data_IF_440715469878
#
_entry.id   IF_440715469878
#
_cell.length_a   1.000
_cell.length_b   1.000
_cell.length_c   1.000
_cell.angle_alpha   90.00
_cell.angle_beta   90.00
_cell.angle_gamma   90.00
#
_symmetry.space_group_name_H-M   'P 1'
#
loop_
_entity.id
_entity.type
_entity.pdbx_description
1 polymer ?
#
# COMPACT_ATOMS: atom_id res chain seq x y z
N UNK A 1 -25.08 -21.89 23.06
CA UNK A 1 -23.12 -22.36 22.59
C UNK A 1 -22.86 -20.72 22.12
N UNK A 2 -21.70 -20.35 22.47
CA UNK A 2 -20.88 -19.30 22.25
C UNK A 2 -19.89 -19.86 21.45
N UNK A 3 -19.92 -19.80 20.44
CA UNK A 3 -18.66 -20.07 19.40
C UNK A 3 -17.91 -18.42 19.69
N UNK A 4 -16.64 -18.93 20.07
CA UNK A 4 -15.70 -17.73 20.19
C UNK A 4 -14.86 -17.27 19.00
N UNK A 5 -15.37 -15.45 19.21
CA UNK A 5 -15.28 -14.48 18.09
C UNK A 5 -13.28 -14.96 18.59
N UNK A 6 -12.98 -15.28 16.99
CA UNK A 6 -11.11 -15.80 16.31
C UNK A 6 -10.74 -14.67 17.09
N UNK A 7 -9.54 -15.06 17.83
CA UNK A 7 -8.74 -14.03 18.19
C UNK A 7 -7.52 -12.99 17.66
N UNK A 8 -8.23 -13.30 16.38
CA UNK A 8 -6.97 -12.20 15.26
C UNK A 8 -7.42 -10.48 15.40
N UNK A 9 -8.70 -10.35 15.55
CA UNK A 9 -9.14 -8.97 15.90
C UNK A 9 -9.15 -8.35 17.23
N UNK A 10 -8.73 -9.19 18.04
CA UNK A 10 -8.60 -8.61 19.43
C UNK A 10 -7.56 -7.50 19.36
N UNK A 11 -6.30 -7.48 18.62
CA UNK A 11 -5.67 -6.27 18.98
C UNK A 11 -5.59 -5.45 17.76
N UNK A 12 -6.52 -5.56 16.51
CA UNK A 12 -7.26 -4.78 15.65
C UNK A 12 -7.06 -2.76 16.52
N UNK A 13 -6.43 -2.20 16.05
CA UNK A 13 -6.71 -0.76 16.65
C UNK A 13 -7.73 -0.29 16.19
N UNK A 14 -8.52 0.55 16.78
CA UNK A 14 -9.80 1.03 16.45
C UNK A 14 -9.57 2.45 15.25
N UNK A 15 -9.67 1.96 13.78
CA UNK A 15 -9.37 2.66 12.64
C UNK A 15 -10.15 2.79 11.52
N UNK A 16 -9.84 3.44 10.54
CA UNK A 16 -10.49 3.06 9.23
C UNK A 16 -9.44 2.62 8.17
N UNK A 17 -9.10 1.40 7.46
CA UNK A 17 -8.31 0.94 6.43
C UNK A 17 -8.85 1.84 5.10
N UNK A 18 -8.51 2.10 4.18
CA UNK A 18 -8.38 2.42 2.70
C UNK A 18 -8.43 0.92 2.17
N UNK A 19 -9.47 0.72 1.30
CA UNK A 19 -9.61 -0.51 1.15
C UNK A 19 -8.65 -1.35 -0.16
N UNK A 20 -8.21 -0.27 -0.91
CA UNK A 20 -7.33 -0.74 -2.50
C UNK A 20 -6.22 -0.74 -2.78
N UNK A 21 -4.86 -0.71 -1.46
CA UNK A 21 -3.61 -0.19 -1.95
C UNK A 21 -3.36 -0.80 -0.80
N UNK A 22 -2.67 -2.02 -1.21
CA UNK A 22 -1.56 -2.87 0.16
C UNK A 22 -0.34 -3.04 -0.38
N UNK A 23 1.01 -3.29 0.55
CA UNK A 23 2.19 -3.78 -0.23
C UNK A 23 2.77 -4.66 0.83
N UNK A 24 3.27 -5.91 0.76
CA UNK A 24 4.38 -6.65 1.35
C UNK A 24 5.48 -7.03 1.43
N UNK A 25 6.64 -6.67 2.83
CA UNK A 25 7.52 -6.44 3.32
C UNK A 25 7.88 -7.10 4.49
N UNK A 26 9.11 -8.16 4.74
CA UNK A 26 9.42 -8.20 5.84
C UNK A 26 8.32 -9.56 6.48
N UNK A 27 7.58 -10.15 6.29
CA UNK A 27 6.78 -10.83 6.36
C UNK A 27 5.39 -10.57 6.79
N UNK A 28 5.28 -8.86 6.57
CA UNK A 28 4.12 -8.17 7.22
C UNK A 28 3.03 -7.59 5.71
N UNK A 29 1.69 -7.64 5.96
CA UNK A 29 1.02 -6.65 5.05
C UNK A 29 0.51 -5.73 5.66
N UNK A 30 0.77 -4.31 4.89
CA UNK A 30 0.60 -2.81 4.80
C UNK A 30 -0.57 -2.79 4.30
N UNK A 31 -1.00 -1.75 5.11
CA UNK A 31 -2.59 -0.85 4.95
C UNK A 31 -2.14 0.96 5.17
N UNK A 32 -2.66 1.12 4.39
CA UNK A 32 -3.28 2.72 4.88
C UNK A 32 -4.12 2.92 5.98
N UNK A 33 -3.88 3.58 6.93
CA UNK A 33 -4.98 3.72 8.36
C UNK A 33 -4.78 4.72 8.53
N UNK A 34 -5.68 4.95 9.08
CA UNK A 34 -6.21 6.50 9.90
C UNK A 34 -7.49 6.74 10.94
N UNK A 35 -6.93 7.26 12.47
CA UNK A 35 -8.06 7.45 13.34
C UNK A 35 -8.42 8.82 13.53
N UNK A 36 -9.91 9.17 13.80
CA UNK A 36 -10.05 10.45 14.27
C UNK A 36 -9.56 10.58 15.93
N UNK A 37 -8.93 11.80 16.27
CA UNK A 37 -8.67 11.77 17.77
C UNK A 37 -9.77 12.85 18.38
N UNK A 38 -10.09 12.32 19.73
CA UNK A 38 -10.88 13.21 20.46
C UNK A 38 -11.01 14.93 20.59
N UNK A 39 -9.89 15.47 20.02
CA UNK A 39 -9.72 17.12 19.22
C UNK A 39 -10.19 16.95 18.07
N UNK A 40 -10.69 16.07 17.74
CA UNK A 40 -11.12 16.41 15.55
C UNK A 40 -10.19 16.50 14.77
N UNK A 41 -9.04 15.75 15.16
CA UNK A 41 -7.94 15.80 14.24
C UNK A 41 -7.55 14.60 13.92
N UNK A 42 -6.86 14.34 12.52
CA UNK A 42 -6.81 13.04 11.86
C UNK A 42 -5.54 12.73 12.54
N UNK A 43 -5.33 11.17 12.95
CA UNK A 43 -3.92 10.90 12.98
C UNK A 43 -3.63 9.44 11.79
N UNK A 44 -2.75 9.69 10.80
CA UNK A 44 -3.15 8.96 9.69
C UNK A 44 -1.62 7.98 10.38
N UNK A 45 -1.45 6.64 9.80
CA UNK A 45 -0.59 5.51 9.75
C UNK A 45 -0.63 4.49 9.66
N UNK A 46 0.50 3.67 9.05
CA UNK A 46 0.79 2.88 8.64
C UNK A 46 0.41 0.99 9.00
N UNK A 47 -1.11 0.64 8.98
CA UNK A 47 -1.34 -0.79 9.77
C UNK A 47 -0.73 -1.80 9.32
N UNK A 48 0.39 -2.47 9.88
CA UNK A 48 0.90 -3.78 9.46
C UNK A 48 0.08 -4.81 10.61
N UNK A 49 0.31 -5.77 9.25
CA UNK A 49 -0.15 -7.35 9.84
C UNK A 49 1.13 -7.99 9.96
N UNK A 50 1.33 -8.92 10.85
CA UNK A 50 2.62 -9.86 11.00
C UNK A 50 1.83 -11.14 10.72
N UNK A 51 1.94 -11.84 9.96
CA UNK A 51 2.09 -12.88 9.59
C UNK A 51 2.13 -13.94 10.29
N UNK A 52 3.80 -14.31 10.95
CA UNK A 52 4.00 -15.36 11.67
C UNK A 52 3.31 -15.14 13.24
N UNK A 53 3.28 -13.93 13.88
CA UNK A 53 2.90 -13.79 14.94
C UNK A 53 1.19 -13.42 15.17
N UNK A 54 1.02 -13.07 13.97
CA UNK A 54 -0.51 -12.85 13.50
C UNK A 54 -1.08 -11.79 14.67
N UNK A 55 -0.30 -10.63 14.60
CA UNK A 55 -0.53 -9.60 15.05
C UNK A 55 -0.32 -8.29 14.25
N UNK A 56 -1.42 -7.23 14.58
CA UNK A 56 -1.52 -6.10 13.83
C UNK A 56 -0.61 -4.84 14.70
N UNK A 57 0.40 -4.25 14.05
CA UNK A 57 1.47 -3.11 14.54
C UNK A 57 1.01 -1.84 13.73
N UNK A 58 1.50 -0.64 14.29
CA UNK A 58 1.15 0.60 13.57
C UNK A 58 2.49 0.76 13.43
N UNK A 59 2.70 1.16 12.30
CA UNK A 59 3.99 2.28 11.78
C UNK A 59 3.76 3.57 11.55
N UNK A 60 4.44 4.65 12.23
CA UNK A 60 4.18 6.04 11.84
C UNK A 60 4.92 6.42 10.66
N UNK A 61 3.81 7.74 10.35
CA UNK A 61 4.16 7.92 8.83
C UNK A 61 4.77 9.06 8.72
N UNK A 62 5.91 9.48 8.07
CA UNK A 62 6.88 10.90 8.61
C UNK A 62 6.34 11.77 9.16
N UNK A 63 7.05 12.66 10.52
CA UNK A 63 6.10 13.80 11.43
C UNK A 63 5.92 15.11 10.63
N UNK A 64 6.75 15.49 9.09
CA UNK A 64 6.45 16.18 8.42
C UNK A 64 4.97 16.10 7.73
N UNK A 65 3.85 15.17 8.02
CA UNK A 65 3.03 14.97 6.96
C UNK A 65 1.74 15.96 8.37
N UNK A 66 0.79 16.50 7.95
CA UNK A 66 -0.25 16.94 8.12
C UNK A 66 -1.52 16.14 8.72
N UNK A 67 -2.06 16.48 9.77
CA UNK A 67 -2.77 15.61 10.84
C UNK A 67 -3.98 16.04 10.72
N UNK A 68 -4.71 17.21 9.96
CA UNK A 68 -5.61 17.87 9.76
C UNK A 68 -6.44 16.90 8.92
N UNK A 69 -6.58 16.18 8.18
CA UNK A 69 -7.02 15.67 7.28
C UNK A 69 -6.79 13.76 7.00
N UNK A 70 -8.30 13.02 6.49
CA UNK A 70 -7.24 11.76 5.68
C UNK A 70 -7.21 11.69 4.85
N UNK A 71 -5.32 11.12 4.92
CA UNK A 71 -4.35 11.53 3.71
C UNK A 71 -4.93 10.55 2.98
N UNK A 72 -4.38 10.90 1.38
CA UNK A 72 -4.73 10.32 0.35
C UNK A 72 -3.15 10.09 -0.10
N UNK A 73 -2.69 8.35 0.53
CA UNK A 73 -1.36 7.81 0.06
C UNK A 73 -0.93 6.57 -0.74
N UNK A 74 -0.16 6.24 -0.85
CA UNK A 74 -0.17 4.90 -1.39
C UNK A 74 1.72 4.43 -1.03
N UNK A 75 1.10 3.11 -0.79
CA UNK A 75 2.37 2.31 -0.54
C UNK A 75 3.32 1.07 -1.16
N UNK A 76 4.16 1.21 -1.46
CA UNK A 76 4.76 0.25 -1.98
C UNK A 76 6.16 -0.97 -1.20
N UNK A 77 6.52 -1.65 -1.90
CA UNK A 77 8.29 -2.00 -1.13
C UNK A 77 9.33 -1.07 -1.89
N UNK A 78 9.76 -0.51 -1.12
CA UNK A 78 11.35 0.09 -1.36
C UNK A 78 12.13 -0.66 -2.41
N UNK A 79 12.41 0.80 -3.41
CA UNK A 79 13.06 0.11 -4.57
C UNK A 79 14.69 -1.49 -4.31
N UNK A 80 14.77 -1.05 -3.42
CA UNK A 80 15.95 -2.47 -2.43
C UNK A 80 15.14 -3.54 -1.90
N UNK A 81 13.80 -4.10 -2.11
CA UNK A 81 12.99 -4.83 -1.89
C UNK A 81 12.75 -4.81 0.02
N UNK A 82 13.67 -3.95 0.65
CA UNK A 82 13.64 -4.00 1.94
C UNK A 82 12.88 -4.00 3.33
N UNK A 83 12.13 -2.98 2.48
CA UNK A 83 11.35 -1.84 3.34
C UNK A 83 9.87 -1.86 2.27
N UNK A 84 9.23 -0.34 3.09
CA UNK A 84 8.30 0.27 2.38
C UNK A 84 8.65 1.86 2.07
N UNK A 85 8.31 2.05 0.98
CA UNK A 85 7.84 3.39 0.67
C UNK A 85 6.93 3.98 0.25
N UNK A 86 6.39 5.45 0.44
CA UNK A 86 5.64 5.97 0.73
C UNK A 86 5.14 7.11 -0.50
N UNK A 87 4.17 7.04 -1.24
CA UNK A 87 4.14 8.65 -2.09
C UNK A 87 2.57 9.45 -1.72
N UNK A 88 2.81 10.60 -1.44
CA UNK A 88 2.10 11.30 -1.13
C UNK A 88 1.70 12.14 -2.14
N UNK A 89 0.18 12.50 -2.25
CA UNK A 89 -0.40 13.18 -3.18
C UNK A 89 -1.51 13.90 -2.32
N UNK A 90 -1.21 15.68 -1.63
CA UNK A 90 -2.18 16.51 -1.41
C UNK A 90 -3.18 16.74 -2.32
N UNK A 91 -4.33 16.20 -1.66
CA UNK A 91 -5.76 15.99 -3.08
C UNK A 91 -6.52 17.05 -1.88
N UNK A 92 -7.28 18.44 -2.56
CA UNK A 92 -7.82 19.34 -2.09
C UNK A 92 -8.40 20.14 -2.80
N UNK A 93 -10.03 20.43 -2.34
CA UNK A 93 -10.64 21.79 -3.15
C UNK A 93 -9.87 23.27 -3.00
N UNK A 94 -9.16 22.71 -1.78
CA UNK A 94 -8.38 24.45 -0.99
C UNK A 94 -7.29 23.93 -1.44
N UNK A 95 -6.32 22.56 -1.79
CA UNK A 95 -4.87 22.42 -1.42
C UNK A 95 -4.24 23.62 -2.97
N UNK A 96 -3.27 24.09 -2.42
CA UNK A 96 -3.04 25.34 -3.44
C UNK A 96 -1.38 24.37 -4.27
N UNK A 97 -1.66 23.36 -3.35
CA UNK A 97 -0.02 22.76 -3.66
C UNK A 97 -0.16 21.33 -4.31
N UNK A 98 0.10 21.45 -5.44
CA UNK A 98 0.30 20.03 -6.18
C UNK A 98 1.30 19.64 -6.57
N UNK A 99 2.02 18.25 -5.41
CA UNK A 99 3.10 17.72 -5.74
C UNK A 99 2.71 16.68 -5.34
N UNK A 100 3.81 15.57 -5.89
CA UNK A 100 3.73 14.27 -5.06
C UNK A 100 5.21 13.76 -4.65
N UNK A 101 5.24 13.60 -3.38
CA UNK A 101 6.57 13.49 -2.90
C UNK A 101 6.77 11.90 -2.63
N UNK A 102 8.15 11.27 -2.51
CA UNK A 102 8.61 10.07 -2.32
C UNK A 102 9.26 10.05 -1.31
N UNK A 103 8.55 9.17 -0.22
CA UNK A 103 9.56 8.77 0.93
C UNK A 103 9.71 7.33 0.88
N UNK A 104 10.79 7.03 1.55
CA UNK A 104 11.49 5.89 1.83
C UNK A 104 11.68 5.36 3.15
N UNK A 105 11.12 4.10 3.87
CA UNK A 105 11.55 4.47 5.54
C UNK A 105 13.08 3.32 5.40
N UNK A 106 13.79 3.85 6.15
CA UNK A 106 15.46 3.76 5.51
C UNK A 106 15.99 2.38 6.22
N UNK A 107 15.20 1.68 7.30
CA UNK A 107 15.17 0.85 8.29
C UNK A 107 13.96 0.86 8.03
N UNK A 108 13.13 -0.63 7.86
CA UNK A 108 11.83 -1.27 8.31
C UNK A 108 11.50 -1.06 9.64
N UNK A 109 10.30 -0.40 10.04
CA UNK A 109 9.71 -0.61 11.32
C UNK A 109 9.79 0.90 12.37
N UNK A 110 11.62 0.98 11.55
CA UNK A 110 11.35 2.47 12.66
C UNK A 110 11.40 3.79 12.15
N UNK A 111 10.31 4.31 13.09
CA UNK A 111 9.53 5.61 12.40
C UNK A 111 10.36 6.90 12.44
N UNK A 112 11.84 6.75 12.92
CA UNK A 112 12.71 7.49 12.59
C UNK A 112 13.59 7.72 11.62
N UNK A 113 13.84 6.85 10.62
CA UNK A 113 14.37 6.83 9.61
C UNK A 113 13.87 6.80 8.16
N UNK A 114 12.55 7.54 8.04
CA UNK A 114 11.83 7.87 7.15
C UNK A 114 12.85 9.40 6.22
N UNK A 115 13.34 8.91 5.06
CA UNK A 115 13.76 9.64 4.04
C UNK A 115 12.98 10.09 3.04
N UNK A 116 12.99 11.81 2.57
CA UNK A 116 12.60 11.85 1.37
C UNK A 116 13.44 11.62 0.33
N UNK A 117 13.09 11.53 -0.78
CA UNK A 117 13.88 10.71 -1.58
C UNK A 117 13.33 12.10 -3.09
N UNK A 118 12.18 12.62 -2.95
CA UNK A 118 12.17 13.43 -4.35
C UNK A 118 10.84 14.36 -4.01
N UNK A 119 10.57 15.78 -4.24
CA UNK A 119 9.08 16.26 -4.41
C UNK A 119 9.25 16.39 -6.11
N UNK A 120 8.04 16.06 -6.56
CA UNK A 120 7.91 16.46 -8.00
C UNK A 120 6.56 17.23 -8.11
N UNK A 121 7.00 18.64 -8.58
CA UNK A 121 6.13 19.27 -8.33
C UNK A 121 5.41 20.00 -9.77
N UNK A 122 4.35 20.46 -10.01
CA UNK A 122 3.98 20.95 -11.58
C UNK A 122 4.37 21.85 -12.55
N UNK A 123 4.74 21.39 -13.57
CA UNK A 123 5.49 22.24 -14.59
C UNK A 123 5.10 23.95 -14.74
N UNK A 124 3.82 24.18 -14.04
CA UNK A 124 3.41 25.70 -13.58
C UNK A 124 2.69 25.71 -12.39
N UNK A 125 2.08 27.16 -12.02
CA UNK A 125 1.14 26.86 -10.94
C UNK A 125 0.06 26.90 -11.09
N UNK A 126 -0.62 26.63 -12.67
CA UNK A 126 -1.80 26.25 -12.88
C UNK A 126 -2.24 25.08 -12.79
N UNK A 127 -1.11 24.38 -13.19
CA UNK A 127 -1.44 22.80 -14.13
C UNK A 127 -0.74 22.24 -12.48
N UNK A 128 -1.59 20.55 -12.99
CA UNK A 128 -1.13 19.45 -11.76
C UNK A 128 -0.50 18.56 -12.21
N UNK A 129 -0.06 18.28 -11.41
CA UNK A 129 0.85 17.16 -11.40
C UNK A 129 0.70 15.81 -12.30
N UNK A 130 1.43 15.45 -13.28
CA UNK A 130 0.31 15.18 -14.82
C UNK A 130 0.73 13.58 -14.27
N UNK A 131 1.37 12.71 -12.97
CA UNK A 131 2.08 11.76 -12.32
C UNK A 131 1.42 11.13 -11.50
N UNK A 132 0.55 10.01 -11.61
CA UNK A 132 0.10 9.05 -10.57
C UNK A 132 1.25 7.92 -9.83
N UNK A 133 1.49 7.76 -8.74
CA UNK A 133 2.59 6.61 -8.28
C UNK A 133 1.82 4.87 -8.37
N UNK A 134 3.02 4.43 -8.87
CA UNK A 134 2.20 2.81 -8.73
C UNK A 134 2.93 2.04 -7.73
N UNK A 135 4.43 1.92 -7.86
CA UNK A 135 5.42 0.79 -7.10
C UNK A 135 7.27 1.62 -8.10
N UNK A 136 7.97 1.03 -6.84
CA UNK A 136 9.48 0.79 -7.52
C UNK A 136 9.76 -0.71 -8.27
N UNK A 137 10.37 -0.14 -9.03
CA UNK A 137 11.29 -1.67 -9.77
C UNK A 137 12.37 -2.43 -9.06
N UNK A 138 12.92 -3.21 -8.95
CA UNK A 138 14.14 -3.70 -8.48
C UNK A 138 15.20 -2.91 -9.16
N UNK A 139 15.09 -2.15 -9.80
CA UNK A 139 16.59 -1.20 -9.80
C UNK A 139 16.38 0.02 -9.31
N UNK A 140 15.10 0.14 -8.50
CA UNK A 140 15.27 1.78 -8.14
C UNK A 140 14.63 2.56 -8.79
N UNK A 141 13.89 2.42 -10.31
CA UNK A 141 13.68 3.09 -10.62
C UNK A 141 11.79 3.15 -10.46
N UNK A 142 11.17 4.56 -10.04
CA UNK A 142 9.69 4.59 -9.53
C UNK A 142 8.97 4.44 -11.29
N UNK A 143 8.07 3.66 -11.01
CA UNK A 143 6.79 3.68 -12.26
C UNK A 143 5.97 4.32 -11.70
N UNK A 144 5.62 5.13 -12.51
CA UNK A 144 4.40 6.19 -12.67
C UNK A 144 3.31 6.16 -13.47
N UNK A 145 2.31 6.50 -13.33
CA UNK A 145 1.46 6.47 -14.52
C UNK A 145 1.09 8.20 -14.98
N UNK A 146 1.38 8.30 -15.80
CA UNK A 146 1.27 10.03 -16.91
C UNK A 146 -0.26 9.80 -17.11
N UNK A 147 -0.85 10.75 -16.31
CA UNK A 147 -2.51 11.44 -17.11
C UNK A 147 -2.33 12.32 -18.07
N UNK A 148 -3.09 12.09 -18.67
CA UNK A 148 -3.62 13.39 -19.84
C UNK A 148 -4.46 14.32 -18.85
N UNK A 149 -4.53 15.83 -19.76
CA UNK A 149 -5.48 16.63 -18.85
C UNK A 149 -7.30 16.20 -18.92
N UNK A 150 -7.52 15.12 -19.91
CA UNK A 150 -8.68 14.31 -20.16
C UNK A 150 -8.74 13.52 -19.28
N UNK A 151 -8.09 12.79 -18.95
CA UNK A 151 -8.35 11.41 -18.27
C UNK A 151 -8.61 10.36 -18.58
N UNK A 152 -8.27 10.28 -20.10
CA UNK A 152 -8.36 9.06 -20.28
C UNK A 152 -7.53 7.81 -21.07
N UNK A 153 -6.24 8.56 -21.51
CA UNK A 153 -5.15 7.89 -22.06
C UNK A 153 -4.17 7.86 -20.52
N UNK A 154 -3.62 6.66 -20.40
CA UNK A 154 -2.67 6.37 -19.45
C UNK A 154 -1.42 5.53 -20.02
N UNK A 155 -0.12 6.21 -19.62
CA UNK A 155 0.68 5.77 -20.07
C UNK A 155 2.03 5.88 -18.68
N UNK A 156 2.75 3.96 -18.56
CA UNK A 156 3.34 3.92 -18.02
C UNK A 156 4.98 5.01 -17.73
N UNK A 157 5.77 5.54 -17.10
CA UNK A 157 6.83 5.98 -17.49
C UNK A 157 7.52 5.55 -15.83
N UNK A 158 8.47 5.45 -16.58
CA UNK A 158 9.69 4.95 -15.29
C UNK A 158 10.55 6.45 -14.81
N UNK A 159 10.49 6.73 -13.69
CA UNK A 159 11.22 7.72 -13.35
C UNK A 159 12.95 7.35 -12.41
N UNK A 160 13.65 7.48 -12.98
CA UNK A 160 15.15 7.29 -12.28
C UNK A 160 15.59 8.46 -11.43
N UNK A 161 15.65 7.66 -10.30
CA UNK A 161 15.79 9.01 -9.37
C UNK A 161 16.84 9.73 -9.14
N UNK A 162 17.91 8.72 -9.81
CA UNK A 162 19.38 9.66 -9.93
C UNK A 162 19.44 10.74 -10.46
N UNK A 163 18.98 10.49 -11.83
CA UNK A 163 19.29 11.14 -12.90
C UNK A 163 18.15 11.99 -13.00
N UNK A 164 17.02 11.99 -12.28
CA UNK A 164 15.83 12.65 -12.52
C UNK A 164 14.76 12.39 -13.81
N UNK A 165 15.17 11.86 -14.20
CA UNK A 165 14.87 11.36 -16.20
C UNK A 165 13.65 9.93 -16.20
N UNK A 166 12.54 10.81 -16.73
CA UNK A 166 11.57 10.03 -17.14
C UNK A 166 11.81 9.67 -18.27
N UNK A 167 11.50 8.03 -18.59
CA UNK A 167 11.35 7.29 -19.40
C UNK A 167 10.13 6.60 -20.07
N UNK A 168 9.65 6.95 -21.40
CA UNK A 168 8.58 6.05 -21.36
C UNK A 168 8.99 4.26 -21.81
N UNK A 169 7.82 3.78 -20.98
CA UNK A 169 7.34 2.58 -21.37
C UNK A 169 7.36 1.81 -21.80
N UNK A 170 6.23 2.30 -23.37
CA UNK A 170 5.79 2.24 -24.44
C UNK A 170 4.46 1.15 -23.98
N UNK A 171 3.92 1.29 -22.27
CA UNK A 171 2.21 0.77 -22.09
C UNK A 171 1.70 1.74 -21.91
N UNK A 172 0.42 1.75 -22.53
CA UNK A 172 -0.82 2.42 -22.81
C UNK A 172 -1.90 1.77 -22.41
N UNK A 173 -2.63 2.75 -21.85
CA UNK A 173 -4.26 1.70 -21.54
C UNK A 173 -5.03 2.54 -21.05
N UNK A 174 -6.55 2.37 -21.10
CA UNK A 174 -7.53 3.12 -20.76
C UNK A 174 -7.93 2.46 -19.53
N UNK A 175 -8.64 3.11 -18.06
CA UNK A 175 -9.12 2.81 -17.19
C UNK A 175 -7.80 2.90 -16.20
N UNK A 176 -8.24 2.22 -14.79
CA UNK A 176 -7.49 1.30 -13.79
C UNK A 176 -6.60 0.88 -14.24
N UNK A 177 -5.13 1.31 -13.30
CA UNK A 177 -4.30 0.64 -13.47
C UNK A 177 -3.98 -0.05 -11.97
N UNK A 178 -3.18 -0.60 -11.65
CA UNK A 178 -3.00 -1.53 -10.52
C UNK A 178 -0.94 -1.96 -10.79
N UNK A 179 -0.45 -2.03 -9.31
CA UNK A 179 0.83 -2.52 -9.69
C UNK A 179 0.81 -3.55 -8.60
N UNK A 180 0.86 -4.77 -8.62
CA UNK A 180 1.57 -5.84 -7.30
C UNK A 180 2.75 -6.30 -7.38
N UNK A 181 3.72 -6.04 -6.45
CA UNK A 181 5.12 -6.92 -6.29
C UNK A 181 4.59 -8.39 -7.07
N UNK A 182 4.93 -9.07 -8.04
CA UNK A 182 5.10 -10.37 -8.31
C UNK A 182 6.10 -11.07 -8.24
N UNK A 183 6.52 -11.79 -7.12
CA UNK A 183 7.62 -12.54 -6.90
C UNK A 183 6.99 -14.28 -7.45
N UNK A 184 7.86 -14.23 -8.31
CA UNK A 184 7.74 -16.10 -9.29
C UNK A 184 8.50 -16.69 -7.93
N UNK A 185 6.95 -17.60 -7.40
CA UNK A 185 7.34 -19.03 -6.82
C UNK A 185 7.09 -20.03 -7.59
N UNK A 186 8.12 -20.51 -7.95
CA UNK A 186 8.55 -22.18 -8.51
C UNK A 186 7.73 -23.03 -7.61
N UNK A 187 6.89 -23.01 -7.51
CA UNK A 187 5.90 -24.49 -6.41
C UNK A 187 6.30 -25.40 -7.92
N UNK A 188 7.07 -26.21 -8.04
CA UNK A 188 7.67 -27.33 -8.56
C UNK A 188 6.16 -28.38 -8.75
N UNK A 189 5.29 -28.26 -9.91
CA UNK A 189 4.16 -29.10 -10.02
C UNK A 189 4.55 -29.92 -10.71
N UNK A 190 5.72 -30.86 -10.44
CA UNK A 190 6.55 -31.65 -11.28
C UNK A 190 7.57 -32.79 -10.44
N UNK A 191 7.57 -33.55 -9.84
CA UNK A 191 7.69 -34.97 -9.21
C UNK A 191 7.32 -36.13 -8.97
N UNK A 192 7.11 -37.08 -9.93
CA UNK A 192 6.67 -38.34 -9.03
C UNK A 192 7.79 -39.07 -8.35
N UNK A 193 7.39 -39.15 -7.04
CA UNK A 193 7.66 -39.97 -6.02
C UNK A 193 7.21 -39.25 -4.07
N UNK A 194 6.93 -39.60 -3.60
CA UNK A 194 6.58 -39.79 -2.07
C UNK A 194 7.40 -38.79 -1.30
N UNK A 195 6.39 -38.22 -0.65
CA UNK A 195 5.34 -38.79 0.24
C UNK A 195 3.88 -37.65 0.04
N UNK A 196 3.03 -38.88 -0.02
CA UNK A 196 1.78 -38.33 -0.33
C UNK A 196 1.08 -37.34 1.31
N UNK A 197 1.19 -36.18 1.22
CA UNK A 197 -0.22 -35.69 2.01
C UNK A 197 -0.69 -35.27 0.72
N UNK A 198 -2.07 -36.08 1.19
CA UNK A 198 -3.57 -35.89 -0.48
C UNK A 198 -3.49 -34.40 -0.74
N UNK A 199 -4.11 -34.63 -2.26
CA UNK A 199 -4.13 -33.37 -2.83
C UNK A 199 -5.49 -32.71 -2.52
N UNK A 200 -5.87 -33.42 -1.16
CA UNK A 200 -7.28 -32.09 -0.75
C UNK A 200 -6.37 -31.28 0.22
N UNK A 201 -5.07 -31.63 1.02
CA UNK A 201 -4.63 -31.25 2.19
C UNK A 201 -3.69 -29.46 1.76
N UNK A 202 -3.20 -29.62 0.55
CA UNK A 202 -2.90 -28.40 -0.25
C UNK A 202 -3.46 -27.31 -0.69
N UNK A 203 -4.69 -28.52 -1.36
CA UNK A 203 -5.89 -27.35 -1.84
C UNK A 203 -6.56 -26.68 -0.77
N UNK A 204 -6.91 -27.82 0.13
CA UNK A 204 -7.13 -27.10 1.47
C UNK A 204 -6.62 -26.07 2.52
N UNK A 205 -4.97 -26.25 2.16
CA UNK A 205 -4.61 -25.17 3.07
C UNK A 205 -4.42 -23.69 1.67
N UNK A 206 -4.53 -23.88 0.95
CA UNK A 206 -4.32 -22.89 -0.28
C UNK A 206 -5.97 -22.12 -0.40
N UNK A 207 -7.32 -23.15 0.12
CA UNK A 207 -8.39 -22.91 0.07
C UNK A 207 -8.17 -21.86 1.50
N UNK A 208 -7.93 -22.29 2.59
CA UNK A 208 -7.73 -22.18 3.95
C UNK A 208 -7.12 -20.60 4.25
N UNK A 209 -6.28 -20.63 3.17
CA UNK A 209 -5.86 -19.07 3.39
C UNK A 209 -6.57 -18.57 2.48
N UNK A 210 -6.85 -18.46 1.30
CA UNK A 210 -8.02 -17.36 0.71
C UNK A 210 -9.41 -17.25 1.59
N UNK A 211 -9.71 -18.52 2.23
CA UNK A 211 -10.95 -18.66 3.04
C UNK A 211 -10.62 -17.34 4.40
N UNK A 212 -9.22 -17.88 5.14
CA UNK A 212 -8.78 -17.25 6.14
C UNK A 212 -8.81 -15.42 5.26
N UNK A 213 -8.16 -15.35 4.23
CA UNK A 213 -8.08 -13.75 4.11
C UNK A 213 -9.39 -13.23 3.55
N UNK A 214 -10.44 -13.75 3.22
CA UNK A 214 -11.73 -13.45 2.84
C UNK A 214 -12.74 -13.69 3.65
N UNK A 215 -12.12 -14.19 4.92
CA UNK A 215 -12.86 -13.97 6.15
C UNK A 215 -12.34 -12.59 7.00
N UNK A 216 -11.05 -12.65 6.91
CA UNK A 216 -10.60 -11.14 7.68
C UNK A 216 -10.78 -10.21 6.55
N UNK A 217 -11.23 -10.08 5.46
CA UNK A 217 -11.47 -8.95 4.65
C UNK A 217 -13.04 -8.94 4.88
N UNK A 218 -14.14 -9.51 5.23
CA UNK A 218 -15.53 -9.93 5.35
C UNK A 218 -15.58 -9.39 6.85
N UNK A 219 -14.93 -9.56 7.79
CA UNK A 219 -15.01 -8.64 8.92
C UNK A 219 -13.99 -7.37 8.97
N UNK A 220 -13.22 -7.27 8.20
CA UNK A 220 -12.38 -5.73 8.46
C UNK A 220 -13.92 -4.59 7.79
N UNK A 221 -14.60 -5.61 6.66
CA UNK A 221 -15.21 -4.95 5.75
C UNK A 221 -16.70 -4.14 6.59
N UNK A 222 -17.22 -5.33 7.29
CA UNK A 222 -18.17 -5.12 8.63
C UNK A 222 -17.57 -3.98 9.56
N UNK A 223 -16.56 -4.02 9.94
CA UNK A 223 -16.08 -3.16 10.89
C UNK A 223 -15.49 -1.80 10.26
N UNK A 224 -15.57 -1.50 8.98
CA UNK A 224 -15.28 -0.15 8.71
C UNK A 224 -16.39 0.38 8.08
N UNK A 225 -17.78 -0.45 7.96
CA UNK A 225 -18.74 0.05 8.09
C UNK A 225 -20.11 0.28 9.26
N UNK A 226 -19.08 -0.27 10.54
CA UNK A 226 -20.21 -0.06 11.75
C UNK A 226 -19.99 1.20 12.49
N UNK A 227 -18.20 2.02 11.98
CA UNK A 227 -17.70 2.86 12.91
C UNK A 227 -18.86 4.68 12.09
N UNK A 228 -19.92 4.74 12.25
CA UNK A 228 -20.60 6.23 11.89
C UNK A 228 -19.95 7.06 12.84
N UNK A 229 -19.12 7.75 12.46
CA UNK A 229 -18.55 9.15 13.44
C UNK A 229 -19.66 10.07 12.80
N UNK A 230 -20.12 10.73 13.92
CA UNK A 230 -21.23 12.15 13.54
C UNK A 230 -20.22 12.73 13.33
#
# INVERSE_FOLDING_TARGET
MQYAKGSILANLPDSRMHDTIRTSVNGAVHWQAWRCLDDGRYQNFILAFDVDSELFHEIKVPKSFRQDKPLDYHLSVSGDGNSIAMFTMPRGHNCTEDFLDIWVMTEYGIDDSWAKLITLSPPDPESRVPYKPLCFRKRGEVVLVSTDDYGNMHELVSLDLVSKQFKNLGIRGYGYYYAEPYEESLALLDNVDAVSYRGADQVMLYLALVFLFVWIFFLLYIYVQGSNCV
#
